data_IF_496692526048
#
_entry.id   IF_496692526048
#
_cell.length_a   1.000
_cell.length_b   1.000
_cell.length_c   1.000
_cell.angle_alpha   90.00
_cell.angle_beta   90.00
_cell.angle_gamma   90.00
#
_symmetry.space_group_name_H-M   'P 1'
#
loop_
_entity.id
_entity.type
_entity.pdbx_description
1 polymer ?
#
# COMPACT_ATOMS: atom_id res chain seq x y z
N UNK A 1 33.33 11.08 -13.35
CA UNK A 1 34.83 11.12 -13.41
C UNK A 1 35.06 10.12 -15.07
N UNK A 2 35.23 10.64 -16.63
CA UNK A 2 35.61 9.96 -17.36
C UNK A 2 36.31 8.82 -17.51
N UNK A 3 35.87 7.65 -17.61
CA UNK A 3 36.71 5.95 -17.96
C UNK A 3 37.36 6.13 -19.36
N UNK A 4 38.32 5.89 -19.86
CA UNK A 4 38.89 5.25 -20.98
C UNK A 4 39.41 3.95 -21.30
N UNK A 5 39.21 3.13 -22.36
CA UNK A 5 39.56 1.88 -22.54
C UNK A 5 40.98 1.56 -22.74
N UNK A 6 41.16 0.51 -23.20
CA UNK A 6 42.94 0.34 -23.13
C UNK A 6 43.19 1.30 -24.75
N UNK A 7 42.58 1.46 -25.66
CA UNK A 7 42.69 2.18 -26.59
C UNK A 7 42.43 3.78 -26.40
N UNK A 8 41.81 4.06 -25.47
CA UNK A 8 41.66 5.25 -25.10
C UNK A 8 40.15 6.35 -25.17
N UNK A 9 39.39 5.39 -25.92
CA UNK A 9 38.01 5.61 -26.10
C UNK A 9 37.39 5.68 -24.91
N UNK A 10 36.38 7.04 -24.81
CA UNK A 10 35.72 7.24 -23.71
C UNK A 10 34.79 6.12 -23.43
N UNK A 11 34.53 5.54 -22.43
CA UNK A 11 33.43 4.03 -22.02
C UNK A 11 32.60 4.60 -21.32
N UNK A 12 32.73 5.49 -20.33
CA UNK A 12 31.37 6.05 -19.79
C UNK A 12 31.67 7.29 -19.19
N UNK A 13 30.65 8.27 -19.41
CA UNK A 13 30.68 9.68 -17.85
C UNK A 13 30.05 9.13 -17.01
N UNK A 14 30.71 8.93 -15.63
CA UNK A 14 30.12 8.36 -14.61
C UNK A 14 29.87 9.65 -14.09
N UNK A 15 28.44 10.42 -13.99
CA UNK A 15 27.57 10.89 -13.20
C UNK A 15 27.35 10.07 -11.59
N UNK A 16 27.73 11.16 -10.48
CA UNK A 16 27.90 10.50 -9.22
C UNK A 16 26.35 9.92 -8.52
N UNK A 17 26.18 9.31 -8.14
CA UNK A 17 25.05 9.03 -7.40
C UNK A 17 24.98 9.90 -6.34
N UNK A 18 26.02 9.85 -5.66
CA UNK A 18 26.09 10.59 -5.03
C UNK A 18 26.36 12.26 -5.38
N UNK A 19 26.16 13.11 -4.29
CA UNK A 19 26.37 14.63 -4.18
C UNK A 19 27.51 14.57 -3.76
N UNK A 20 27.37 16.34 -4.11
CA UNK A 20 29.44 16.82 -3.86
C UNK A 20 29.71 16.49 -2.46
N UNK A 21 29.16 16.80 -1.74
CA UNK A 21 29.07 16.11 0.03
C UNK A 21 29.35 14.60 0.05
N UNK A 22 28.69 13.58 -0.47
CA UNK A 22 28.99 12.68 -0.73
C UNK A 22 30.40 11.96 -0.60
N UNK A 23 30.02 12.83 -2.53
CA UNK A 23 31.97 12.39 -3.14
C UNK A 23 33.22 12.44 -1.87
N UNK A 24 33.20 13.64 -1.13
CA UNK A 24 34.32 13.82 -0.01
C UNK A 24 34.45 13.09 0.90
N UNK A 25 33.17 12.24 1.17
CA UNK A 25 33.02 11.44 2.05
C UNK A 25 33.35 9.79 2.39
N UNK A 26 33.57 9.46 0.43
CA UNK A 26 34.07 7.92 0.29
C UNK A 26 34.89 7.37 0.56
N UNK A 27 35.99 7.98 1.27
CA UNK A 27 37.08 7.87 1.70
C UNK A 27 37.27 7.70 3.06
N UNK A 28 36.40 8.68 4.03
CA UNK A 28 36.30 9.15 5.22
C UNK A 28 36.35 8.26 6.06
N UNK A 29 37.00 7.69 7.53
CA UNK A 29 36.65 6.51 8.23
C UNK A 29 35.65 6.22 8.85
N UNK A 30 34.34 7.03 8.52
CA UNK A 30 32.87 7.39 8.97
C UNK A 30 32.60 6.00 8.46
N UNK A 31 32.52 5.71 6.84
CA UNK A 31 32.17 4.85 6.39
C UNK A 31 32.47 3.37 6.56
N UNK A 32 32.44 2.50 6.20
CA UNK A 32 32.16 0.96 6.04
C UNK A 32 33.65 0.98 4.84
N UNK A 33 34.25 -0.40 5.05
CA UNK A 33 35.19 -0.36 3.75
C UNK A 33 34.82 -0.94 2.41
N UNK A 34 32.99 -0.62 2.49
CA UNK A 34 32.63 -1.36 1.51
C UNK A 34 31.59 -0.11 0.68
N UNK A 35 31.60 0.61 1.37
CA UNK A 35 30.97 2.21 0.83
C UNK A 35 31.35 2.62 -0.44
N UNK A 36 32.45 2.76 -0.25
CA UNK A 36 33.22 3.01 -1.58
C UNK A 36 33.16 2.57 -3.07
N UNK A 37 33.47 1.08 -2.36
CA UNK A 37 33.17 -0.22 -3.62
C UNK A 37 31.56 -0.25 -4.11
N UNK A 38 30.76 -0.54 -3.00
CA UNK A 38 29.11 0.01 -3.48
C UNK A 38 28.74 1.26 -4.24
N UNK A 39 29.39 2.11 -3.99
CA UNK A 39 29.47 3.69 -5.14
C UNK A 39 29.89 3.35 -6.09
N UNK A 40 30.72 2.50 -6.40
CA UNK A 40 31.35 2.76 -7.56
C UNK A 40 30.31 1.13 -8.28
N UNK A 41 29.81 0.15 -7.88
CA UNK A 41 29.55 -0.46 -8.45
C UNK A 41 27.85 0.39 -8.66
N UNK A 42 27.14 0.79 -8.23
CA UNK A 42 25.90 1.56 -7.87
C UNK A 42 25.58 2.39 -9.27
N UNK A 43 27.26 3.62 -9.10
CA UNK A 43 27.20 4.24 -10.18
C UNK A 43 27.03 3.38 -11.83
N UNK A 44 28.04 2.38 -11.74
CA UNK A 44 27.93 1.68 -12.97
C UNK A 44 26.68 1.00 -13.56
N UNK A 45 26.11 0.42 -12.34
CA UNK A 45 24.82 -0.38 -12.85
C UNK A 45 24.00 0.77 -13.35
N UNK A 46 24.07 2.00 -12.59
CA UNK A 46 23.28 3.77 -12.97
C UNK A 46 23.35 3.82 -14.98
N UNK A 47 24.50 3.70 -15.23
CA UNK A 47 25.26 4.28 -16.43
C UNK A 47 24.63 2.72 -17.56
N UNK A 48 24.73 2.01 -16.84
CA UNK A 48 24.59 0.58 -17.73
C UNK A 48 22.54 0.73 -17.78
N UNK A 49 21.87 0.88 -17.28
CA UNK A 49 20.62 1.52 -16.97
C UNK A 49 19.80 2.84 -17.93
N UNK A 50 20.73 3.57 -18.20
CA UNK A 50 20.25 4.75 -18.85
C UNK A 50 20.89 4.59 -19.78
N UNK A 51 22.50 4.01 -20.53
CA UNK A 51 22.74 4.47 -21.98
C UNK A 51 22.58 3.04 -22.78
N UNK A 52 21.53 3.51 -23.71
CA UNK A 52 20.94 2.76 -24.98
C UNK A 52 22.12 2.45 -26.22
N UNK A 53 23.06 2.92 -26.34
CA UNK A 53 24.13 3.35 -27.52
C UNK A 53 25.55 3.05 -27.32
N UNK A 54 25.82 1.83 -26.20
CA UNK A 54 27.66 1.69 -25.80
C UNK A 54 27.87 0.59 -26.99
N UNK A 55 29.32 0.82 -27.31
CA UNK A 55 29.68 -0.02 -28.22
C UNK A 55 30.03 -1.03 -27.68
N UNK A 56 30.28 -1.35 -26.51
CA UNK A 56 30.70 -2.42 -25.90
C UNK A 56 29.66 -3.31 -24.93
N UNK A 57 30.43 -4.99 -25.22
CA UNK A 57 29.76 -6.50 -25.20
C UNK A 57 29.77 -5.52 -23.32
N UNK A 58 28.86 -5.02 -23.22
CA UNK A 58 28.37 -4.94 -21.61
C UNK A 58 28.18 -6.20 -20.63
N UNK A 59 27.39 -6.90 -20.92
CA UNK A 59 27.21 -8.05 -20.94
C UNK A 59 28.32 -8.85 -20.40
N UNK A 60 29.38 -9.42 -21.03
CA UNK A 60 30.79 -9.63 -20.85
C UNK A 60 31.75 -9.19 -19.91
N UNK A 61 31.41 -7.59 -19.67
CA UNK A 61 31.90 -6.87 -18.68
C UNK A 61 31.83 -6.38 -17.25
N UNK A 62 30.51 -5.95 -17.46
CA UNK A 62 29.93 -5.82 -16.08
C UNK A 62 28.98 -6.88 -15.55
N UNK A 63 27.85 -7.38 -16.54
CA UNK A 63 26.89 -8.20 -15.76
C UNK A 63 27.52 -9.47 -15.19
N UNK A 64 28.00 -10.37 -16.51
CA UNK A 64 28.53 -11.71 -16.10
C UNK A 64 29.44 -11.78 -14.56
N UNK A 65 30.41 -10.89 -14.57
CA UNK A 65 31.26 -10.86 -13.59
C UNK A 65 30.42 -10.43 -12.52
N UNK A 66 29.76 -9.77 -12.41
CA UNK A 66 28.72 -9.43 -10.95
C UNK A 66 27.84 -10.44 -10.40
N UNK A 67 27.37 -10.74 -12.09
CA UNK A 67 26.65 -12.16 -11.63
C UNK A 67 27.26 -13.21 -10.95
N UNK A 68 27.90 -13.55 -11.56
CA UNK A 68 29.13 -14.97 -10.81
C UNK A 68 29.76 -14.31 -9.31
N UNK A 69 29.85 -13.15 -8.82
CA UNK A 69 30.23 -12.74 -7.79
C UNK A 69 29.21 -11.89 -6.62
N UNK A 70 27.99 -11.58 -7.20
CA UNK A 70 26.81 -11.38 -6.19
C UNK A 70 26.83 -12.15 -5.40
N UNK A 71 26.93 -13.29 -4.94
CA UNK A 71 26.04 -14.47 -3.36
C UNK A 71 27.27 -13.86 -2.78
N UNK A 72 28.84 -14.66 -3.47
CA UNK A 72 29.43 -14.00 -2.35
C UNK A 72 29.57 -12.47 -1.57
N UNK A 73 29.78 -11.27 -2.45
CA UNK A 73 29.82 -9.89 -2.17
C UNK A 73 28.87 -10.24 -1.10
N UNK A 74 27.34 -10.50 -1.02
CA UNK A 74 26.31 -10.33 -0.61
C UNK A 74 26.71 -11.31 1.12
N UNK A 75 27.09 -12.38 0.71
CA UNK A 75 27.61 -13.24 1.98
C UNK A 75 28.73 -12.77 3.11
N UNK A 76 29.78 -12.04 2.34
CA UNK A 76 30.31 -10.99 2.88
C UNK A 76 29.97 -10.14 3.84
N UNK A 77 28.77 -9.12 2.94
CA UNK A 77 28.20 -7.80 4.04
C UNK A 77 27.17 -8.83 4.98
N UNK A 78 27.33 -10.12 4.57
CA UNK A 78 26.39 -10.41 5.64
C UNK A 78 26.93 -10.68 7.30
N UNK A 79 27.79 -11.54 6.62
CA UNK A 79 28.84 -12.21 7.92
C UNK A 79 29.54 -11.00 8.82
N UNK A 80 30.01 -9.84 7.71
CA UNK A 80 30.65 -8.85 7.92
C UNK A 80 30.11 -7.71 8.18
N UNK A 81 28.94 -6.89 8.29
CA UNK A 81 28.51 -5.95 8.28
C UNK A 81 29.39 -4.28 8.62
N UNK A 82 29.88 -4.79 9.03
CA UNK A 82 30.94 -3.63 9.65
C UNK A 82 30.05 -2.72 10.79
N UNK A 83 29.81 -1.37 9.58
CA UNK A 83 28.56 -0.60 10.72
C UNK A 83 27.18 -0.11 9.73
N UNK A 84 27.83 -1.19 8.69
CA UNK A 84 25.87 -1.06 8.03
C UNK A 84 24.37 -1.04 8.61
N UNK A 85 24.74 -2.13 9.71
CA UNK A 85 23.92 -2.60 10.68
C UNK A 85 23.55 -1.02 12.06
N UNK A 86 24.34 -0.43 12.10
CA UNK A 86 24.48 0.77 13.16
C UNK A 86 23.12 1.36 12.81
N UNK A 87 22.44 1.57 13.77
CA UNK A 87 20.97 2.46 14.23
C UNK A 87 21.22 3.80 13.42
N UNK A 88 22.31 4.37 13.06
CA UNK A 88 22.68 5.54 13.21
C UNK A 88 22.69 6.06 11.51
N UNK A 89 22.27 7.18 11.53
CA UNK A 89 21.71 7.99 9.97
C UNK A 89 22.99 7.73 9.03
N UNK A 90 24.14 7.79 9.63
CA UNK A 90 25.07 7.78 8.64
C UNK A 90 25.14 6.39 7.79
N UNK A 91 24.54 5.13 8.33
CA UNK A 91 24.89 3.93 7.61
C UNK A 91 23.50 4.06 6.76
N UNK A 92 22.58 4.78 6.63
CA UNK A 92 21.80 4.71 5.86
C UNK A 92 22.20 4.49 3.99
N UNK A 93 23.02 5.32 3.64
CA UNK A 93 23.62 5.62 2.54
C UNK A 93 24.46 4.11 2.27
N UNK A 94 24.61 3.31 3.32
CA UNK A 94 25.33 1.72 2.44
C UNK A 94 24.39 1.07 2.35
N UNK A 95 23.20 1.15 3.42
CA UNK A 95 21.93 0.01 3.19
C UNK A 95 21.41 0.09 2.22
N UNK A 96 20.96 1.59 1.50
CA UNK A 96 20.47 1.99 0.16
C UNK A 96 21.27 1.51 -1.04
N UNK A 97 22.16 0.94 -1.22
CA UNK A 97 23.34 0.72 -2.44
C UNK A 97 22.86 -0.65 -2.79
N UNK A 98 22.74 -1.20 -1.85
CA UNK A 98 22.61 -2.81 -2.48
C UNK A 98 21.29 -2.91 -2.88
N UNK A 99 19.87 -3.03 -2.14
CA UNK A 99 18.45 -2.64 -3.19
C UNK A 99 18.84 -1.72 -4.16
N UNK A 100 19.40 -1.08 -4.36
CA UNK A 100 19.43 -0.53 -5.78
C UNK A 100 19.86 -1.08 -6.54
N UNK A 101 21.21 -1.23 -6.43
CA UNK A 101 22.30 -1.85 -7.44
C UNK A 101 21.49 -3.11 -7.82
N UNK A 102 21.29 -3.66 -7.27
CA UNK A 102 19.79 -4.93 -7.58
C UNK A 102 18.95 -4.85 -8.30
N UNK A 103 18.05 -4.13 -8.32
CA UNK A 103 16.86 -3.12 -8.87
C UNK A 103 17.21 -2.59 -10.59
N UNK A 104 18.16 -1.95 -9.84
CA UNK A 104 18.90 -1.56 -11.47
C UNK A 104 19.00 -2.45 -12.65
N UNK A 105 19.90 -3.79 -11.91
CA UNK A 105 20.43 -4.99 -13.05
C UNK A 105 19.32 -5.60 -13.28
N UNK A 106 18.44 -5.47 -12.43
CA UNK A 106 17.38 -6.69 -13.18
C UNK A 106 16.33 -5.92 -13.93
N UNK A 107 15.93 -4.50 -13.56
CA UNK A 107 15.66 -3.57 -14.95
C UNK A 107 15.88 -3.84 -16.32
N UNK A 108 16.97 -3.91 -16.38
CA UNK A 108 18.01 -4.24 -17.32
C UNK A 108 17.72 -5.56 -18.63
N UNK A 109 18.71 -6.08 -17.16
CA UNK A 109 18.68 -7.77 -17.41
C UNK A 109 18.41 -8.91 -16.06
N UNK A 110 16.94 -9.19 -16.78
CA UNK A 110 16.03 -9.80 -15.98
C UNK A 110 16.44 -11.16 -15.63
N UNK A 111 17.29 -11.75 -16.39
CA UNK A 111 18.34 -13.21 -15.93
C UNK A 111 19.11 -12.79 -14.67
N UNK A 112 19.15 -11.90 -14.09
CA UNK A 112 20.17 -11.26 -12.63
C UNK A 112 18.96 -11.64 -11.92
N UNK A 113 17.77 -11.93 -11.43
CA UNK A 113 17.19 -12.27 -10.77
C UNK A 113 17.05 -13.92 -10.28
N UNK A 114 17.83 -14.70 -11.07
CA UNK A 114 18.16 -15.81 -10.96
C UNK A 114 19.08 -16.58 -9.80
N UNK A 115 20.04 -15.17 -9.41
CA UNK A 115 20.91 -15.26 -8.33
C UNK A 115 20.36 -15.61 -7.08
N UNK A 116 19.46 -14.71 -6.90
CA UNK A 116 18.31 -14.81 -5.57
C UNK A 116 17.59 -15.84 -5.37
N UNK A 117 17.71 -16.60 -6.18
CA UNK A 117 16.70 -18.29 -6.45
C UNK A 117 17.58 -19.37 -5.22
N UNK A 118 18.78 -18.80 -5.89
CA UNK A 118 19.81 -19.77 -4.47
C UNK A 118 19.33 -20.23 -2.92
N UNK A 119 19.21 -20.78 -2.86
CA UNK A 119 18.77 -21.09 -1.86
C UNK A 119 19.79 -20.68 -0.83
N UNK A 120 20.98 -20.66 -0.76
CA UNK A 120 22.28 -20.24 -0.41
C UNK A 120 22.68 -18.66 -0.47
N UNK A 121 22.18 -18.14 -1.01
CA UNK A 121 21.90 -16.43 -1.54
C UNK A 121 21.41 -15.56 0.06
N UNK A 122 21.77 -14.53 0.20
CA UNK A 122 21.58 -13.95 1.38
C UNK A 122 21.36 -12.44 0.92
N UNK A 123 20.49 -11.84 -0.15
CA UNK A 123 20.09 -10.98 -0.82
C UNK A 123 19.01 -10.69 -0.02
N UNK A 124 17.70 -11.16 0.20
CA UNK A 124 16.79 -11.92 0.92
C UNK A 124 16.42 -10.91 1.80
N UNK A 125 17.46 -12.03 2.89
CA UNK A 125 17.64 -11.74 4.00
C UNK A 125 18.16 -10.35 4.21
N UNK A 126 19.59 -9.96 3.62
CA UNK A 126 20.16 -8.72 3.93
C UNK A 126 19.00 -7.48 3.71
N UNK A 127 18.53 -7.59 2.40
CA UNK A 127 17.51 -6.49 2.31
C UNK A 127 16.35 -6.00 3.58
N UNK A 128 15.68 -7.09 3.73
CA UNK A 128 14.86 -7.03 5.14
C UNK A 128 15.15 -6.82 6.02
N UNK A 129 16.33 -7.34 6.42
CA UNK A 129 17.35 -6.26 7.23
C UNK A 129 17.36 -4.60 7.50
N UNK A 130 18.11 -4.66 5.89
CA UNK A 130 18.46 -3.23 5.88
C UNK A 130 16.85 -2.08 5.79
N UNK A 131 15.85 -2.96 5.42
CA UNK A 131 14.06 -2.31 5.47
C UNK A 131 13.97 -2.53 6.74
N UNK A 132 13.98 -3.53 7.51
CA UNK A 132 13.98 -3.28 9.08
C UNK A 132 14.35 -2.19 9.93
N UNK A 133 15.64 -2.28 9.83
CA UNK A 133 16.39 -0.83 10.44
C UNK A 133 16.64 0.48 9.76
N UNK A 134 15.57 0.59 8.73
CA UNK A 134 15.15 2.07 7.76
C UNK A 134 15.29 3.10 8.50
N UNK A 135 15.93 3.83 8.67
CA UNK A 135 15.79 5.56 9.31
C UNK A 135 15.62 6.57 8.24
N UNK A 136 16.31 6.50 6.97
CA UNK A 136 16.00 7.62 6.12
C UNK A 136 14.84 7.18 4.99
N UNK A 137 14.59 8.19 3.99
CA UNK A 137 13.33 7.77 3.02
C UNK A 137 13.97 7.43 2.41
N UNK A 138 15.45 7.39 1.59
CA UNK A 138 16.07 6.65 0.47
C UNK A 138 16.27 5.46 0.52
N UNK A 139 16.78 4.77 1.27
CA UNK A 139 16.83 3.53 2.20
C UNK A 139 15.54 3.16 2.24
N UNK A 140 14.49 3.37 2.78
CA UNK A 140 12.91 2.85 3.13
C UNK A 140 12.35 2.29 1.38
N UNK A 141 12.67 3.71 1.07
CA UNK A 141 11.85 3.26 -0.68
C UNK A 141 12.60 2.31 -1.40
N UNK A 142 13.93 2.62 -1.23
CA UNK A 142 14.85 1.31 -2.26
C UNK A 142 14.70 0.03 -1.51
N UNK A 143 15.23 -0.04 -0.59
CA UNK A 143 14.29 -1.13 -0.15
C UNK A 143 12.68 -1.94 0.11
N UNK A 144 12.10 -0.86 -0.23
CA UNK A 144 10.92 -0.92 -0.09
C UNK A 144 10.25 -1.34 -1.84
N UNK A 145 10.77 -0.88 -2.68
CA UNK A 145 10.71 -0.88 -4.28
C UNK A 145 11.89 -2.42 -4.10
N UNK A 146 12.35 -3.21 -3.71
CA UNK A 146 12.90 -3.89 -3.69
C UNK A 146 12.03 -5.68 -3.16
N UNK A 147 11.47 -4.84 -2.09
CA UNK A 147 10.63 -5.97 -1.61
C UNK A 147 9.55 -6.11 -2.00
N UNK A 148 9.07 -5.08 -2.97
CA UNK A 148 7.42 -5.05 -3.92
C UNK A 148 8.32 -5.91 -4.94
N UNK A 149 9.66 -5.68 -5.62
CA UNK A 149 9.39 -6.54 -6.59
C UNK A 149 9.52 -8.22 -6.64
N UNK A 150 9.92 -8.82 -5.57
CA UNK A 150 9.86 -9.74 -5.14
C UNK A 150 8.13 -10.44 -4.89
N UNK A 151 7.45 -9.95 -5.15
CA UNK A 151 5.99 -10.03 -5.28
C UNK A 151 5.88 -10.83 -6.31
N UNK A 152 5.35 -12.02 -6.71
CA UNK A 152 5.15 -12.57 -7.61
C UNK A 152 4.00 -11.75 -8.61
N UNK A 153 4.01 -11.62 -9.71
CA UNK A 153 2.28 -10.97 -10.09
C UNK A 153 2.04 -11.87 -11.50
N UNK A 154 0.58 -12.19 -11.65
CA UNK A 154 -0.43 -13.03 -12.71
C UNK A 154 0.01 -12.01 -13.86
N UNK A 155 0.36 -12.41 -15.07
CA UNK A 155 0.01 -11.34 -15.95
C UNK A 155 -1.40 -10.43 -16.02
N UNK A 156 -1.50 -9.30 -15.62
CA UNK A 156 -2.84 -8.67 -15.98
C UNK A 156 -3.02 -8.89 -17.54
N UNK A 157 -4.35 -8.99 -18.29
CA UNK A 157 -4.08 -8.51 -19.53
C UNK A 157 -4.30 -7.19 -19.45
N UNK A 158 -5.20 -6.29 -18.75
CA UNK A 158 -5.07 -4.91 -18.93
C UNK A 158 -4.28 -4.27 -18.19
N UNK A 159 -3.46 -4.75 -17.92
CA UNK A 159 -1.76 -3.88 -17.19
C UNK A 159 -1.45 -2.93 -18.20
N UNK A 160 -1.93 -1.79 -18.27
CA UNK A 160 -1.01 -0.68 -19.44
C UNK A 160 0.30 -0.78 -19.77
N UNK A 161 1.03 -0.86 -20.62
CA UNK A 161 2.55 -0.76 -20.52
C UNK A 161 2.69 0.96 -20.47
N UNK A 162 3.36 1.26 -19.33
CA UNK A 162 3.47 2.71 -19.14
C UNK A 162 4.41 3.05 -17.57
N UNK A 163 4.17 2.79 -16.18
CA UNK A 163 4.70 2.73 -15.67
C UNK A 163 4.54 1.91 -13.64
N UNK A 164 4.37 0.58 -14.11
CA UNK A 164 4.64 -0.49 -13.37
C UNK A 164 6.29 -1.00 -13.57
N UNK A 165 6.34 -1.38 -12.52
CA UNK A 165 8.21 -1.91 -12.08
C UNK A 165 7.49 -3.18 -12.19
N UNK A 166 8.70 -3.74 -13.38
CA UNK A 166 8.22 -5.14 -14.13
C UNK A 166 8.33 -6.06 -12.86
N UNK A 167 7.45 -7.17 -12.06
CA UNK A 167 7.97 -8.07 -11.17
C UNK A 167 9.04 -9.17 -11.57
N UNK A 168 9.82 -9.28 -10.71
CA UNK A 168 11.06 -9.73 -10.78
C UNK A 168 10.42 -11.85 -11.00
N UNK A 169 9.32 -11.57 -10.36
CA UNK A 169 8.63 -13.42 -11.21
C UNK A 169 7.45 -13.21 -11.83
N UNK A 170 7.11 -13.79 -12.90
CA UNK A 170 5.84 -13.95 -13.56
C UNK A 170 5.56 -14.93 -13.20
N UNK A 171 4.65 -15.12 -12.82
CA UNK A 171 4.00 -16.71 -12.38
C UNK A 171 3.28 -17.35 -13.94
N UNK A 172 3.83 -17.77 -14.74
CA UNK A 172 3.20 -18.47 -15.42
C UNK A 172 1.92 -19.46 -15.17
N UNK A 173 1.14 -19.16 -16.08
CA UNK A 173 -0.19 -20.77 -15.96
C UNK A 173 0.63 -22.03 -15.61
N UNK A 174 -0.25 -22.39 -14.40
CA UNK A 174 0.33 -23.52 -14.04
C UNK A 174 1.84 -23.91 -13.61
N UNK A 175 2.72 -23.40 -13.64
CA UNK A 175 3.69 -22.95 -12.24
C UNK A 175 3.23 -22.70 -10.74
N UNK A 176 4.48 -23.70 -10.66
CA UNK A 176 4.51 -23.70 -8.81
C UNK A 176 4.69 -22.07 -8.31
N UNK A 177 4.02 -22.07 -7.32
CA UNK A 177 3.54 -20.28 -6.63
C UNK A 177 5.33 -20.34 -5.96
N UNK A 178 6.31 -19.83 -5.98
CA UNK A 178 7.44 -19.73 -5.67
C UNK A 178 7.58 -18.61 -4.70
N UNK A 179 6.54 -17.72 -4.17
CA UNK A 179 6.18 -16.62 -3.01
C UNK A 179 6.30 -17.30 -1.86
N UNK A 180 5.89 -18.60 -1.55
CA UNK A 180 6.22 -19.04 -0.35
C UNK A 180 7.56 -19.60 0.22
N UNK A 181 8.23 -19.67 -1.13
CA UNK A 181 10.16 -19.54 -0.41
C UNK A 181 10.35 -18.41 -0.23
N UNK A 182 9.76 -17.11 -1.14
CA UNK A 182 9.98 -16.05 -1.06
C UNK A 182 10.32 -15.43 0.37
N UNK A 183 8.33 -15.96 0.85
CA UNK A 183 7.85 -15.09 2.43
C UNK A 183 9.19 -16.14 3.54
N UNK A 184 9.04 -17.39 3.35
CA UNK A 184 10.47 -18.15 4.33
C UNK A 184 11.51 -17.37 4.52
N UNK A 185 11.98 -16.72 3.46
CA UNK A 185 13.24 -15.90 3.18
C UNK A 185 12.93 -14.93 4.26
N UNK A 186 12.22 -13.56 3.90
CA UNK A 186 11.62 -12.55 4.60
C UNK A 186 11.34 -12.77 6.38
N UNK A 187 10.38 -13.76 6.33
CA UNK A 187 9.94 -13.73 7.38
C UNK A 187 10.55 -14.89 7.92
N UNK A 188 11.73 -16.05 7.87
CA UNK A 188 12.08 -16.45 8.78
C UNK A 188 11.55 -17.68 9.77
N UNK A 189 11.17 -16.67 11.08
CA UNK A 189 10.43 -17.84 12.11
C UNK A 189 9.61 -16.64 12.29
N UNK A 190 8.76 -17.06 13.87
CA UNK A 190 7.67 -16.64 14.33
C UNK A 190 8.25 -15.12 14.92
N UNK A 191 9.35 -15.45 15.18
CA UNK A 191 10.25 -13.76 15.88
C UNK A 191 10.20 -12.60 14.70
N UNK A 192 10.75 -12.94 13.40
CA UNK A 192 10.85 -12.16 12.31
C UNK A 192 9.40 -11.87 11.52
N UNK A 193 8.27 -12.16 11.84
CA UNK A 193 7.37 -12.36 11.38
C UNK A 193 6.99 -10.67 12.65
N UNK A 194 7.56 -11.27 13.90
CA UNK A 194 7.02 -9.77 14.74
C UNK A 194 7.94 -8.81 14.47
N UNK A 195 8.77 -8.69 14.34
CA UNK A 195 9.68 -7.69 13.98
C UNK A 195 9.48 -7.24 12.84
N UNK A 196 9.00 -7.95 11.79
CA UNK A 196 9.04 -7.09 10.21
C UNK A 196 7.30 -6.48 10.79
N UNK A 197 6.31 -6.65 11.45
CA UNK A 197 5.09 -6.44 11.57
C UNK A 197 5.42 -5.06 12.43
N UNK A 198 6.57 -5.50 13.49
CA UNK A 198 6.24 -3.69 14.46
C UNK A 198 7.68 -2.75 13.71
N UNK A 199 8.27 -3.40 12.56
CA UNK A 199 9.23 -2.29 11.72
C UNK A 199 8.09 -1.42 10.27
N UNK A 200 7.25 -2.34 9.87
CA UNK A 200 6.13 -1.62 9.42
C UNK A 200 5.13 -0.81 10.13
N UNK A 201 4.93 -1.02 11.40
CA UNK A 201 4.15 0.04 11.75
C UNK A 201 5.69 0.91 12.34
N UNK A 202 6.24 1.12 12.58
CA UNK A 202 7.25 1.54 12.57
C UNK A 202 8.00 3.13 12.16
N UNK A 203 7.75 2.14 10.68
CA UNK A 203 7.79 2.83 9.29
C UNK A 203 6.66 3.71 8.62
N UNK A 204 5.64 2.88 9.05
CA UNK A 204 3.95 4.06 8.73
C UNK A 204 4.27 4.99 9.68
N UNK A 205 4.53 5.27 11.31
CA UNK A 205 4.76 6.30 11.66
C UNK A 205 6.01 7.32 11.44
N UNK A 206 6.80 6.86 11.33
CA UNK A 206 8.12 7.80 10.69
C UNK A 206 8.07 8.53 9.54
N UNK A 207 7.51 7.59 8.45
CA UNK A 207 7.78 7.94 7.32
C UNK A 207 6.04 9.03 6.83
N UNK A 208 6.11 9.12 5.19
CA UNK A 208 4.82 10.10 5.33
C UNK A 208 5.03 10.40 3.85
N UNK A 209 3.43 10.55 2.98
CA UNK A 209 3.96 10.83 1.39
C UNK A 209 3.84 8.95 0.63
N UNK A 210 4.92 9.36 -0.24
CA UNK A 210 5.20 8.22 -0.79
C UNK A 210 6.25 6.97 -0.13
N UNK A 211 6.79 7.38 0.88
CA UNK A 211 7.51 6.48 1.67
C UNK A 211 6.02 5.54 2.47
N UNK A 212 5.63 5.76 2.90
CA UNK A 212 4.80 5.18 4.18
C UNK A 212 3.42 4.47 3.21
N UNK A 213 3.23 5.37 1.87
CA UNK A 213 2.07 4.57 0.78
C UNK A 213 3.30 3.23 0.37
N UNK A 214 4.32 3.27 0.38
CA UNK A 214 5.28 2.20 -0.32
C UNK A 214 5.69 0.94 0.61
N UNK A 215 5.26 1.57 1.92
CA UNK A 215 5.15 0.44 3.42
C UNK A 215 3.81 -0.16 3.18
N UNK A 216 2.90 0.73 3.08
CA UNK A 216 1.38 0.18 3.53
C UNK A 216 1.01 -0.59 1.79
N UNK A 217 1.37 -0.45 1.19
CA UNK A 217 1.55 -1.42 -0.66
C UNK A 217 2.63 -2.66 0.29
N UNK A 218 3.48 -2.60 0.62
CA UNK A 218 4.20 -4.28 1.13
C UNK A 218 3.23 -4.87 1.51
N UNK A 219 2.91 -3.95 2.85
CA UNK A 219 1.74 -4.69 3.93
C UNK A 219 0.85 -5.45 3.12
N UNK A 220 -0.27 -4.60 2.40
CA UNK A 220 -1.33 -5.51 1.64
C UNK A 220 -1.11 -6.08 0.23
N UNK A 221 0.11 -5.86 -0.28
CA UNK A 221 0.36 -7.35 -0.56
C UNK A 221 0.59 -8.71 -0.25
N UNK A 222 1.40 -8.66 1.02
CA UNK A 222 2.17 -9.64 1.78
C UNK A 222 0.58 -10.18 2.57
N UNK A 223 -0.38 -9.25 2.74
CA UNK A 223 -1.24 -10.04 3.40
C UNK A 223 -2.31 -10.77 2.42
N UNK A 224 -2.66 -10.14 1.55
CA UNK A 224 -3.08 -10.75 0.28
C UNK A 224 -2.77 -12.01 -0.47
N UNK A 225 -1.42 -11.89 -0.32
CA UNK A 225 -0.63 -13.35 -0.76
C UNK A 225 -1.08 -14.52 0.30
N UNK A 226 -0.71 -13.65 1.64
CA UNK A 226 -0.33 -14.81 2.90
C UNK A 226 -1.74 -15.52 3.19
N UNK A 227 -2.86 -14.68 2.75
CA UNK A 227 -4.27 -14.74 2.50
C UNK A 227 -4.84 -16.48 1.55
N UNK A 228 -4.26 -15.83 0.22
CA UNK A 228 -4.44 -16.91 -0.66
C UNK A 228 -3.82 -18.37 -0.63
N UNK A 229 -2.51 -18.23 0.26
CA UNK A 229 -1.88 -19.57 1.11
C UNK A 229 -1.78 -19.29 2.73
N UNK A 230 -3.36 -19.49 3.21
CA UNK A 230 -3.47 -19.72 4.44
C UNK A 230 -3.17 -20.75 4.86
N UNK A 231 -3.09 -21.80 4.26
CA UNK A 231 -2.96 -23.43 4.68
C UNK A 231 -1.51 -23.44 4.98
N UNK A 232 -0.24 -22.83 4.73
CA UNK A 232 0.67 -22.96 5.03
C UNK A 232 0.85 -22.45 6.64
N UNK A 233 1.87 -22.62 7.15
CA UNK A 233 1.88 -22.49 9.06
C UNK A 233 2.18 -21.28 9.25
N UNK A 234 3.15 -20.83 8.21
CA UNK A 234 4.09 -19.48 8.06
C UNK A 234 2.44 -18.51 7.79
N UNK A 235 2.33 -18.48 6.33
CA UNK A 235 1.34 -17.71 6.11
C UNK A 235 0.26 -17.31 7.56
N UNK A 236 -0.60 -18.52 7.76
CA UNK A 236 -1.15 -18.11 9.10
C UNK A 236 -0.87 -17.53 10.07
N UNK A 237 0.63 -17.86 10.49
CA UNK A 237 0.89 -17.69 11.60
C UNK A 237 1.51 -15.19 11.76
N UNK A 238 1.56 -15.16 10.08
CA UNK A 238 1.82 -13.65 9.59
C UNK A 238 0.43 -13.15 9.69
N UNK A 239 -0.55 -13.65 9.38
CA UNK A 239 -2.12 -13.34 9.56
C UNK A 239 -2.66 -13.24 10.68
N UNK A 240 -2.36 -14.17 11.98
CA UNK A 240 -2.53 -14.07 12.99
C UNK A 240 -1.76 -12.62 13.64
N UNK A 241 -0.51 -12.48 13.64
CA UNK A 241 0.35 -11.76 14.67
C UNK A 241 -0.12 -10.06 13.30
N UNK A 242 -0.58 -9.92 12.02
CA UNK A 242 -0.98 -9.01 11.96
C UNK A 242 -2.33 -8.57 12.55
N UNK A 243 -3.40 -9.31 12.44
CA UNK A 243 -4.40 -9.09 12.99
C UNK A 243 -4.69 -8.79 14.63
N UNK A 244 -3.45 -9.16 15.53
CA UNK A 244 -3.33 -8.80 16.74
C UNK A 244 -3.10 -7.39 17.27
N UNK A 245 -2.03 -7.06 16.45
CA UNK A 245 -1.53 -6.05 16.46
C UNK A 245 -1.55 -4.67 16.38
N UNK A 246 -2.10 -4.00 17.71
CA UNK A 246 -2.77 -2.52 17.75
C UNK A 246 -1.86 -1.75 17.20
N UNK A 247 -0.36 -2.27 17.26
CA UNK A 247 0.75 -0.98 17.41
C UNK A 247 0.26 -0.79 15.19
N UNK A 248 0.27 -1.62 14.97
CA UNK A 248 0.39 -1.55 13.18
C UNK A 248 -1.01 -1.31 13.09
N UNK A 249 -2.42 -1.56 13.35
CA UNK A 249 -3.65 -0.82 13.14
C UNK A 249 -3.18 0.40 13.31
N UNK A 250 -3.38 0.96 14.81
CA UNK A 250 -2.86 2.45 15.02
C UNK A 250 -1.80 3.46 13.78
N UNK A 251 -0.75 2.63 13.49
CA UNK A 251 0.22 3.42 12.71
C UNK A 251 0.07 3.50 10.99
N UNK A 252 -1.28 2.39 10.86
CA UNK A 252 -1.70 2.50 9.17
C UNK A 252 -2.75 3.83 9.46
N UNK A 253 -3.70 3.78 10.32
CA UNK A 253 -4.94 4.95 10.21
C UNK A 253 -4.33 5.73 10.31
N UNK A 254 -3.04 6.42 11.19
CA UNK A 254 -2.58 7.47 11.36
C UNK A 254 -1.55 8.32 9.90
N UNK A 255 -0.50 7.26 9.78
CA UNK A 255 -0.28 7.27 8.14
C UNK A 255 -1.74 7.59 7.39
N UNK A 256 -2.48 6.91 6.90
CA UNK A 256 -3.87 7.09 6.71
C UNK A 256 -4.22 8.94 6.30
N UNK A 257 -4.27 9.28 7.82
CA UNK A 257 -4.76 10.36 8.49
C UNK A 257 -3.72 11.68 7.99
N UNK A 258 -2.69 11.44 7.96
CA UNK A 258 -1.46 12.47 7.64
C UNK A 258 -1.00 12.44 6.15
N UNK A 259 -1.58 11.96 5.30
CA UNK A 259 -1.21 11.88 4.03
C UNK A 259 -1.94 12.87 3.36
N UNK A 260 -2.69 13.60 4.00
CA UNK A 260 -4.09 14.59 2.93
C UNK A 260 -3.23 16.00 3.14
N UNK A 261 -2.15 16.51 3.84
CA UNK A 261 -1.57 17.13 3.68
C UNK A 261 -0.78 18.13 2.85
N UNK A 262 -0.03 16.67 2.33
CA UNK A 262 0.63 16.75 1.30
C UNK A 262 -0.23 17.34 -0.54
N UNK A 263 0.42 18.26 -1.39
CA UNK A 263 0.18 17.75 -2.59
C UNK A 263 0.18 16.57 -3.63
N UNK A 264 -0.33 15.53 -3.21
CA UNK A 264 -0.03 14.22 -3.88
C UNK A 264 -1.19 14.80 -5.16
N UNK A 265 0.08 14.18 -6.33
CA UNK A 265 -0.25 14.28 -7.66
C UNK A 265 -0.64 12.86 -8.26
N UNK A 266 -0.38 11.35 -7.70
CA UNK A 266 -0.66 10.48 -8.27
C UNK A 266 -2.26 10.12 -7.78
N UNK A 267 -2.53 8.46 -8.14
CA UNK A 267 -3.93 8.08 -7.90
C UNK A 267 -4.36 8.14 -6.64
N UNK A 268 -5.56 7.64 -6.83
CA UNK A 268 -5.99 7.60 -5.28
C UNK A 268 -5.86 5.56 -4.50
N UNK A 269 -5.54 5.11 -5.57
CA UNK A 269 -5.18 3.47 -5.74
C UNK A 269 -3.33 3.60 -4.91
N UNK A 270 -2.51 4.45 -4.77
CA UNK A 270 -1.66 4.85 -4.46
C UNK A 270 -1.81 5.21 -3.12
N UNK A 271 -2.69 5.44 -2.57
CA UNK A 271 -2.69 6.46 -1.49
C UNK A 271 -3.11 5.29 -0.25
N UNK A 272 -1.97 5.51 1.12
CA UNK A 272 -2.61 4.46 2.49
C UNK A 272 -3.97 4.21 3.03
N UNK A 273 -4.77 5.17 1.73
CA UNK A 273 -6.18 5.15 2.40
C UNK A 273 -6.88 3.71 1.42
N UNK A 274 -6.63 3.71 0.09
CA UNK A 274 -6.94 2.76 -0.80
C UNK A 274 -6.51 0.86 -0.05
N UNK A 275 -5.12 1.14 0.54
CA UNK A 275 -4.41 -0.25 1.24
C UNK A 275 -5.10 -0.72 2.56
N UNK A 276 -5.75 0.97 3.34
CA UNK A 276 -6.54 0.61 4.53
C UNK A 276 -8.24 -0.34 3.59
N UNK A 277 -8.15 0.41 3.53
CA UNK A 277 -9.88 -0.04 3.00
C UNK A 277 -10.12 -1.42 2.16
N UNK A 278 -8.80 -1.22 0.95
CA UNK A 278 -8.77 -3.03 0.57
C UNK A 278 -8.40 -4.23 2.42
N UNK A 279 -7.56 -3.90 2.75
CA UNK A 279 -7.08 -4.74 4.05
C UNK A 279 -8.56 -4.86 4.90
N UNK A 280 -9.20 -3.54 4.72
CA UNK A 280 -10.83 -3.92 5.82
C UNK A 280 -11.79 -4.64 5.06
N UNK A 281 -11.85 -4.13 3.91
CA UNK A 281 -12.73 -5.07 2.89
C UNK A 281 -12.42 -6.57 3.53
N UNK A 282 -11.31 -6.52 2.68
CA UNK A 282 -10.65 -8.34 2.87
C UNK A 282 -11.35 -9.29 3.55
N UNK A 283 -11.03 -8.56 5.18
CA UNK A 283 -11.48 -8.90 6.89
C UNK A 283 -12.79 -8.78 6.68
N UNK A 284 -13.42 -7.76 6.70
CA UNK A 284 -14.69 -8.05 6.37
C UNK A 284 -15.68 -8.69 5.75
N UNK A 285 -14.97 -9.10 4.43
CA UNK A 285 -15.41 -10.13 3.57
C UNK A 285 -15.92 -11.93 3.91
N UNK A 286 -14.89 -12.07 4.72
CA UNK A 286 -14.68 -13.34 5.79
C UNK A 286 -15.18 -13.66 6.46
N UNK A 287 -16.44 -12.86 7.43
CA UNK A 287 -16.78 -13.12 8.89
C UNK A 287 -17.66 -14.28 8.63
N UNK A 288 -17.16 -15.06 8.76
CA UNK A 288 -17.51 -15.99 10.37
C UNK A 288 -18.31 -15.23 11.18
N UNK A 289 -18.99 -15.39 12.65
CA UNK A 289 -19.07 -14.98 13.77
C UNK A 289 -17.94 -15.09 14.61
N UNK A 290 -16.65 -15.65 13.99
CA UNK A 290 -15.53 -15.98 15.07
C UNK A 290 -15.13 -15.02 16.11
N UNK A 291 -14.53 -15.39 17.17
CA UNK A 291 -14.27 -14.74 18.28
C UNK A 291 -12.66 -13.67 17.72
N UNK A 292 -12.35 -14.19 16.81
CA UNK A 292 -11.56 -13.44 16.34
C UNK A 292 -11.46 -12.01 15.31
N UNK A 293 -12.56 -12.42 14.64
CA UNK A 293 -13.79 -11.36 13.98
C UNK A 293 -14.01 -10.30 14.56
N UNK A 294 -14.49 -10.51 16.23
CA UNK A 294 -15.10 -9.61 16.88
C UNK A 294 -13.86 -9.10 17.90
N UNK A 295 -12.81 -9.39 18.04
CA UNK A 295 -11.63 -8.98 18.95
C UNK A 295 -11.22 -8.10 17.32
N UNK A 296 -10.58 -8.55 16.06
CA UNK A 296 -10.57 -7.33 15.13
C UNK A 296 -11.00 -6.24 14.83
N UNK A 297 -12.26 -6.72 15.05
CA UNK A 297 -13.21 -5.20 15.10
C UNK A 297 -13.34 -4.44 16.46
N UNK A 298 -13.14 -4.68 17.47
CA UNK A 298 -12.76 -4.01 18.90
C UNK A 298 -11.41 -3.24 18.67
N UNK A 299 -10.50 -4.33 18.25
CA UNK A 299 -9.33 -3.84 17.79
C UNK A 299 -9.45 -1.97 17.06
N UNK A 300 -10.00 -2.17 15.88
CA UNK A 300 -10.14 -1.09 14.23
C UNK A 300 -10.74 -0.06 15.45
N UNK A 301 -11.80 -0.38 16.03
CA UNK A 301 -12.75 0.70 16.20
C UNK A 301 -11.96 1.36 17.62
N UNK A 302 -11.39 1.26 17.93
CA UNK A 302 -10.30 1.52 19.29
C UNK A 302 -9.33 2.24 19.12
N UNK A 303 -8.26 1.55 17.44
CA UNK A 303 -7.43 2.09 17.29
C UNK A 303 -7.29 3.34 16.21
N UNK A 304 -8.96 4.15 15.86
CA UNK A 304 -9.41 5.00 15.61
C UNK A 304 -9.81 4.80 13.58
N UNK A 305 -10.02 3.72 13.38
CA UNK A 305 -10.11 3.30 12.10
C UNK A 305 -11.68 4.39 11.09
N UNK A 306 -12.42 4.86 12.08
CA UNK A 306 -13.15 6.06 11.68
C UNK A 306 -12.46 7.54 11.46
N UNK A 307 -11.75 7.88 12.08
CA UNK A 307 -10.75 9.10 11.66
C UNK A 307 -10.17 8.87 10.69
N UNK A 308 -9.81 7.64 10.25
CA UNK A 308 -8.56 7.50 9.54
C UNK A 308 -9.60 7.47 7.79
N UNK A 309 -10.95 6.81 8.18
CA UNK A 309 -12.01 6.90 6.61
C UNK A 309 -12.90 8.30 6.70
N UNK A 310 -12.94 9.00 7.46
CA UNK A 310 -13.32 10.42 7.47
C UNK A 310 -12.37 11.18 6.98
N UNK A 311 -11.32 11.22 7.15
CA UNK A 311 -10.16 11.63 6.55
C UNK A 311 -10.19 11.38 5.11
N UNK A 312 -10.02 10.22 4.78
CA UNK A 312 -9.37 9.19 3.68
C UNK A 312 -11.09 10.22 2.74
N UNK A 313 -12.32 10.02 2.99
CA UNK A 313 -13.34 10.67 2.07
C UNK A 313 -13.14 12.05 1.80
N UNK A 314 -12.36 13.04 2.72
CA UNK A 314 -12.66 14.49 2.70
C UNK A 314 -11.58 14.66 1.04
N UNK A 315 -10.29 13.82 1.09
CA UNK A 315 -9.70 14.14 0.67
C UNK A 315 -10.01 13.13 -1.14
N UNK A 316 -10.81 12.02 -1.14
CA UNK A 316 -11.49 11.14 -2.27
C UNK A 316 -12.29 12.49 -2.78
N UNK A 317 -13.16 12.90 -1.97
CA UNK A 317 -14.43 13.89 -2.61
C UNK A 317 -13.98 15.08 -3.17
N UNK A 318 -12.64 15.61 -2.79
CA UNK A 318 -11.97 16.70 -3.05
C UNK A 318 -11.15 16.93 -4.11
N UNK A 319 -10.51 15.19 -4.50
CA UNK A 319 -9.72 15.50 -5.83
C UNK A 319 -9.79 13.81 -6.36
N UNK A 320 -10.26 13.03 -6.04
CA UNK A 320 -10.74 11.54 -6.74
C UNK A 320 -11.38 11.94 -7.80
N UNK A 321 -11.04 11.26 -9.05
CA UNK A 321 -12.17 10.77 -10.25
C UNK A 321 -13.32 10.18 -9.23
N UNK A 322 -14.70 9.89 -10.30
CA UNK A 322 -15.61 9.60 -9.96
C UNK A 322 -15.55 7.96 -9.50
N UNK A 323 -14.95 7.50 -10.22
CA UNK A 323 -14.22 6.00 -9.84
C UNK A 323 -13.89 5.62 -9.27
N UNK A 324 -13.08 6.43 -8.27
CA UNK A 324 -12.00 6.54 -7.21
C UNK A 324 -13.07 6.92 -5.76
N UNK A 325 -14.22 7.79 -6.06
CA UNK A 325 -15.21 8.33 -5.06
C UNK A 325 -16.35 7.03 -5.07
N UNK A 326 -16.59 6.10 -5.69
CA UNK A 326 -17.75 5.34 -6.25
C UNK A 326 -17.18 3.77 -5.19
N UNK A 327 -15.43 4.24 -5.17
CA UNK A 327 -14.91 2.61 -4.90
C UNK A 327 -14.95 3.28 -3.74
N UNK A 328 -14.25 4.09 -3.06
CA UNK A 328 -14.07 4.30 -1.62
C UNK A 328 -15.74 4.47 -0.90
N UNK A 329 -16.99 4.61 -1.05
CA UNK A 329 -18.31 4.82 -0.78
C UNK A 329 -18.85 2.94 -0.74
N UNK A 330 -17.93 2.62 -1.44
CA UNK A 330 -18.37 0.97 -1.53
C UNK A 330 -17.48 0.47 -0.56
N UNK A 331 -16.13 0.67 -0.46
CA UNK A 331 -15.44 -0.07 0.50
C UNK A 331 -15.99 0.56 1.72
N UNK A 332 -16.50 2.01 1.97
CA UNK A 332 -16.78 1.96 3.40
C UNK A 332 -17.70 1.78 3.33
N UNK A 333 -19.13 1.34 2.63
CA UNK A 333 -20.25 0.76 2.82
C UNK A 333 -20.15 -0.99 3.22
N UNK A 334 -19.04 -1.82 2.96
CA UNK A 334 -18.43 -2.98 2.82
C UNK A 334 -18.41 -2.88 4.90
N UNK A 335 -17.43 -2.12 5.10
CA UNK A 335 -16.84 -1.86 6.29
C UNK A 335 -18.12 -1.25 7.47
N UNK A 336 -18.78 -0.33 7.50
CA UNK A 336 -19.97 -0.12 8.07
C UNK A 336 -20.58 -1.79 8.38
N UNK A 337 -21.25 -2.13 7.26
CA UNK A 337 -21.83 -3.23 7.03
C UNK A 337 -20.92 -4.37 7.71
N UNK A 338 -19.79 -4.54 7.55
CA UNK A 338 -19.37 -5.80 8.39
C UNK A 338 -19.35 -5.44 9.99
N UNK A 339 -19.22 -3.84 10.35
CA UNK A 339 -19.19 -3.73 11.66
C UNK A 339 -20.38 -3.60 12.02
N UNK A 340 -21.52 -3.84 12.01
CA UNK A 340 -23.06 -3.77 11.94
C UNK A 340 -23.59 -5.02 11.96
N UNK A 341 -22.97 -6.19 11.71
CA UNK A 341 -23.28 -7.38 12.46
C UNK A 341 -22.44 -7.95 13.40
N UNK A 342 -21.32 -7.61 13.78
CA UNK A 342 -20.89 -7.67 15.40
C UNK A 342 -21.49 -7.15 16.20
N UNK A 343 -22.30 -5.87 16.72
CA UNK A 343 -22.92 -5.75 17.77
C UNK A 343 -24.01 -6.29 18.72
N UNK A 344 -24.37 -7.31 17.48
CA UNK A 344 -25.71 -8.10 18.77
C UNK A 344 -25.42 -9.00 19.31
N UNK A 345 -23.68 -9.80 18.97
CA UNK A 345 -23.06 -10.51 19.40
C UNK A 345 -22.09 -10.10 20.78
N UNK A 346 -21.98 -9.08 20.74
CA UNK A 346 -20.87 -7.93 21.39
C UNK A 346 -21.27 -6.78 22.34
N UNK A 347 -21.55 -7.03 23.73
CA UNK A 347 -21.92 -5.51 23.69
C UNK A 347 -20.59 -4.34 23.99
N UNK A 348 -19.71 -5.25 23.77
CA UNK A 348 -18.01 -4.07 23.80
C UNK A 348 -18.53 -3.53 22.48
N UNK A 349 -18.68 -4.51 21.42
CA UNK A 349 -18.51 -3.40 19.48
C UNK A 349 -20.00 -2.80 20.03
N UNK A 350 -20.63 -3.50 20.67
CA UNK A 350 -22.42 -1.93 20.56
C UNK A 350 -21.65 -0.71 21.35
N UNK A 351 -20.93 -0.41 22.59
CA UNK A 351 -20.50 0.53 22.78
C UNK A 351 -19.58 1.31 22.32
N UNK A 352 -18.88 0.77 21.64
CA UNK A 352 -17.51 1.36 20.96
C UNK A 352 -18.49 2.13 19.17
N UNK A 353 -19.12 1.24 18.54
CA UNK A 353 -19.84 1.95 17.33
C UNK A 353 -20.71 3.33 18.41
N UNK A 354 -21.56 3.18 19.44
CA UNK A 354 -22.06 4.47 19.43
C UNK A 354 -21.60 5.18 19.96
N UNK A 355 -20.47 5.20 20.17
CA UNK A 355 -19.83 6.53 21.00
C UNK A 355 -19.25 7.11 19.67
N UNK A 356 -19.11 6.22 18.45
CA UNK A 356 -18.53 6.32 16.68
C UNK A 356 -19.73 7.09 16.29
N UNK A 357 -21.36 6.73 16.55
CA UNK A 357 -22.68 7.05 15.89
C UNK A 357 -22.84 9.10 16.15
N UNK A 358 -21.98 9.34 17.14
CA UNK A 358 -21.71 10.56 17.40
C UNK A 358 -21.06 11.75 15.97
N UNK A 359 -20.51 10.54 15.11
CA UNK A 359 -19.55 11.50 13.97
C UNK A 359 -20.85 11.98 12.78
N UNK A 360 -21.54 12.86 12.85
CA UNK A 360 -22.61 13.14 11.68
C UNK A 360 -22.01 14.00 10.27
N UNK A 361 -20.76 13.76 10.31
CA UNK A 361 -20.30 14.24 9.36
C UNK A 361 -20.11 13.27 8.16
N UNK A 362 -19.53 12.09 8.23
CA UNK A 362 -19.27 11.07 7.50
C UNK A 362 -20.38 10.10 7.03
N UNK A 363 -21.17 10.01 7.61
CA UNK A 363 -22.56 9.15 7.72
C UNK A 363 -23.32 10.07 6.36
N UNK A 364 -23.50 11.76 6.95
CA UNK A 364 -24.18 12.56 5.92
C UNK A 364 -23.45 12.92 4.72
N UNK A 365 -22.33 13.06 4.46
CA UNK A 365 -21.33 12.75 3.24
C UNK A 365 -21.66 11.64 2.73
N UNK A 366 -21.86 10.35 2.72
CA UNK A 366 -21.97 9.15 2.32
C UNK A 366 -22.91 9.05 1.69
N UNK A 367 -23.80 9.43 2.66
CA UNK A 367 -25.86 10.06 2.00
C UNK A 367 -26.26 10.74 0.98
N UNK A 368 -25.57 12.45 1.34
CA UNK A 368 -25.65 12.91 0.38
C UNK A 368 -24.97 12.49 -1.29
N UNK A 369 -23.64 12.24 -1.51
CA UNK A 369 -22.96 11.32 -2.33
C UNK A 369 -24.11 10.44 -2.94
N UNK A 370 -24.14 9.43 -1.87
CA UNK A 370 -24.86 8.05 -3.16
C UNK A 370 -25.95 8.78 -3.39
N UNK A 371 -26.78 9.24 -3.10
CA UNK A 371 -27.89 10.22 -4.09
C UNK A 371 -27.89 10.95 -5.24
N UNK A 372 -26.64 11.67 -4.80
CA UNK A 372 -26.26 12.82 -6.17
C UNK A 372 -25.93 11.68 -7.01
N UNK A 373 -25.16 10.90 -7.33
CA UNK A 373 -24.57 9.47 -8.46
C UNK A 373 -25.91 8.71 -8.54
N UNK A 374 -26.90 8.47 -8.34
CA UNK A 374 -27.77 7.59 -8.46
C UNK A 374 -28.46 8.82 -9.86
N UNK A 375 -28.98 9.63 -9.72
CA UNK A 375 -29.71 10.62 -10.30
C UNK A 375 -29.73 11.40 -11.61
N UNK A 376 -28.04 11.14 -12.31
CA UNK A 376 -28.16 12.10 -13.58
C UNK A 376 -27.81 10.60 -14.93
N UNK A 377 -27.19 9.43 -14.50
CA UNK A 377 -26.75 8.49 -15.48
C UNK A 377 -27.94 7.24 -15.88
N UNK A 378 -28.32 7.93 -17.26
CA UNK A 378 -29.28 7.52 -18.39
C UNK A 378 -29.17 5.68 -18.25
N UNK A 379 -29.68 4.94 -17.94
CA UNK A 379 -30.10 3.47 -18.57
C UNK A 379 -29.78 2.36 -18.54
N UNK A 380 -28.19 2.18 -18.50
CA UNK A 380 -27.20 1.34 -18.31
C UNK A 380 -26.80 0.56 -17.31
N UNK A 381 -26.15 1.56 -16.78
CA UNK A 381 -25.37 1.40 -15.00
C UNK A 381 -26.90 0.62 -13.88
N UNK A 382 -27.84 1.39 -14.05
CA UNK A 382 -29.16 1.56 -13.53
C UNK A 382 -29.29 -0.32 -13.13
N UNK A 383 -29.26 -1.47 -13.79
CA UNK A 383 -29.43 -2.84 -13.63
C UNK A 383 -28.45 -2.99 -12.74
N UNK A 384 -27.11 -2.93 -12.53
CA UNK A 384 -26.45 -3.37 -11.74
C UNK A 384 -26.22 -3.11 -10.46
N UNK A 385 -26.57 -1.49 -10.20
CA UNK A 385 -26.80 -0.70 -8.90
C UNK A 385 -28.00 -1.16 -8.64
N UNK A 386 -29.38 -1.34 -9.36
CA UNK A 386 -30.20 -2.05 -8.79
C UNK A 386 -30.84 -3.21 -7.84
N UNK A 387 -29.82 -4.05 -8.21
CA UNK A 387 -29.76 -5.11 -7.74
C UNK A 387 -28.84 -5.24 -6.87
N UNK A 388 -27.31 -4.49 -6.67
CA UNK A 388 -26.69 -4.29 -5.68
C UNK A 388 -27.71 -3.44 -4.52
N UNK A 389 -28.96 -2.48 -4.54
CA UNK A 389 -29.45 -1.83 -4.11
C UNK A 389 -30.64 -1.83 -3.79
N UNK A 390 -31.51 -3.42 -3.97
CA UNK A 390 -32.54 -3.70 -3.57
C UNK A 390 -32.06 -5.41 -2.24
N UNK A 391 -30.44 -5.54 -2.34
CA UNK A 391 -29.88 -5.96 -1.78
C UNK A 391 -29.59 -4.86 -0.51
N UNK A 392 -29.11 -3.56 -1.13
CA UNK A 392 -29.27 -2.86 0.33
C UNK A 392 -30.22 -2.36 1.05
N UNK A 393 -31.31 -2.36 -0.02
CA UNK A 393 -32.56 -2.18 0.97
C UNK A 393 -33.18 -2.93 2.09
N UNK A 394 -32.64 -4.37 1.86
CA UNK A 394 -32.58 -5.46 2.77
C UNK A 394 -31.79 -5.46 3.76
N UNK A 395 -30.57 -5.18 3.20
CA UNK A 395 -29.68 -5.03 4.67
C UNK A 395 -29.25 -3.56 4.99
N UNK A 396 -30.03 -2.20 4.96
CA UNK A 396 -29.93 -1.36 5.57
C UNK A 396 -31.60 -0.91 6.51
N UNK A 397 -31.79 -2.46 6.71
CA UNK A 397 -33.01 -2.23 7.50
C UNK A 397 -32.16 -2.09 9.21
N UNK A 398 -31.21 -2.69 9.67
CA UNK A 398 -30.33 -2.38 10.70
C UNK A 398 -29.85 -1.11 11.07
N UNK A 399 -29.24 -0.30 10.11
CA UNK A 399 -28.83 0.74 9.92
C UNK A 399 -30.27 1.87 10.12
N UNK A 400 -31.34 1.98 9.38
CA UNK A 400 -32.35 2.79 9.14
C UNK A 400 -33.00 1.91 11.29
N UNK A 401 -32.69 1.45 11.47
CA UNK A 401 -33.31 1.08 13.16
C UNK A 401 -32.10 1.61 13.85
N UNK A 402 -31.08 2.02 13.16
CA UNK A 402 -29.95 2.33 14.51
C UNK A 402 -30.19 3.97 14.44
N UNK A 403 -30.77 4.80 12.92
CA UNK A 403 -30.57 6.11 12.97
C UNK A 403 -32.26 6.24 13.21
N UNK A 404 -32.95 5.38 13.45
CA UNK A 404 -34.11 5.76 14.23
C UNK A 404 -34.32 5.30 15.65
N UNK A 405 -32.96 4.81 16.44
CA UNK A 405 -33.23 5.02 17.78
C UNK A 405 -31.86 6.06 18.08
N UNK A 406 -31.19 6.58 16.80
CA UNK A 406 -30.08 7.68 16.94
C UNK A 406 -30.97 9.17 16.65
N UNK A 407 -32.35 9.30 15.97
CA UNK A 407 -33.53 10.30 16.25
C UNK A 407 -33.70 10.33 16.97
N UNK A 408 -34.49 8.96 17.41
CA UNK A 408 -34.90 8.91 18.86
C UNK A 408 -33.92 9.66 20.08
N UNK A 409 -33.09 10.09 20.13
CA UNK A 409 -31.59 9.98 21.18
C UNK A 409 -31.36 11.59 21.04
N UNK A 410 -31.56 12.04 19.77
CA UNK A 410 -31.36 13.31 19.27
C UNK A 410 -32.17 14.46 19.66
N UNK A 411 -31.86 15.76 20.85
CA UNK A 411 -32.26 17.16 20.61
C UNK A 411 -33.16 17.69 19.62
N UNK A 412 -34.40 17.94 19.72
CA UNK A 412 -35.06 18.31 18.79
C UNK A 412 -34.68 19.01 18.32
N UNK A 413 -33.85 20.51 18.91
CA UNK A 413 -33.28 21.21 18.35
C UNK A 413 -32.08 21.27 17.23
N UNK A 414 -32.14 19.99 17.09
CA UNK A 414 -31.03 19.69 15.76
C UNK A 414 -32.12 19.27 14.57
N UNK A 415 -33.30 19.20 14.96
CA UNK A 415 -34.36 19.00 13.65
C UNK A 415 -34.65 19.73 12.80
N UNK A 416 -34.48 21.11 13.54
CA UNK A 416 -35.80 22.68 12.81
C UNK A 416 -35.26 23.52 11.77
N UNK A 417 -33.78 22.65 11.43
CA UNK A 417 -32.44 23.17 10.31
C UNK A 417 -33.31 23.08 9.03
N UNK A 418 -33.90 22.41 8.58
CA UNK A 418 -33.93 21.45 7.32
C UNK A 418 -35.47 21.79 6.61
N UNK A 419 -36.17 21.90 7.29
CA UNK A 419 -37.68 21.94 7.27
C UNK A 419 -37.93 23.22 5.91
N UNK A 420 -37.86 24.48 5.99
CA UNK A 420 -37.71 25.49 5.46
C UNK A 420 -36.98 25.32 3.93
N UNK A 421 -36.49 24.94 3.79
CA UNK A 421 -35.62 25.25 2.29
C UNK A 421 -36.69 24.05 1.24
N UNK A 422 -37.52 23.52 1.36
CA UNK A 422 -38.18 22.44 0.63
C UNK A 422 -39.26 22.69 -0.07
N UNK A 423 -39.92 23.93 0.95
CA UNK A 423 -41.31 24.72 0.26
C UNK A 423 -41.32 25.81 -0.59
N UNK A 424 -39.93 26.37 -0.86
CA UNK A 424 -40.32 27.10 -1.97
C UNK A 424 -39.95 26.74 -3.47
N UNK A 425 -39.93 26.31 -3.64
CA UNK A 425 -39.33 25.33 -5.11
C UNK A 425 -40.44 24.07 -5.96
N UNK A 426 -41.61 24.36 -5.13
CA UNK A 426 -43.03 23.28 -5.68
C UNK A 426 -44.07 24.11 -5.97
N UNK A 427 -43.66 25.64 -6.23
CA UNK A 427 -44.89 26.53 -6.76
C UNK A 427 -44.51 27.05 -8.07
N UNK A 428 -43.79 26.68 -8.82
CA UNK A 428 -43.11 27.05 -9.93
C UNK A 428 -43.62 26.21 -11.32
N UNK A 429 -43.92 24.97 -11.30
CA UNK A 429 -43.98 24.04 -11.94
C UNK A 429 -45.12 23.63 -12.22
N UNK A 430 -46.66 24.60 -12.60
CA UNK A 430 -47.76 23.60 -13.18
C UNK A 430 -48.55 25.24 -14.18
N UNK A 431 -48.36 24.66 -14.95
CA UNK A 431 -48.78 25.87 -16.36
C UNK A 431 -49.38 25.21 -17.51
N UNK A 432 -50.29 24.72 -17.67
CA UNK A 432 -51.13 24.36 -19.09
C UNK A 432 -50.60 23.38 -20.59
N UNK A 433 -51.46 22.37 -20.34
CA UNK A 433 -51.96 22.10 -21.88
C UNK A 433 -53.39 21.97 -22.06
N UNK A 434 -54.04 22.69 -22.69
CA UNK A 434 -55.24 22.81 -23.11
C UNK A 434 -55.96 21.88 -24.40
N UNK A 435 -56.65 20.90 -24.03
CA UNK A 435 -58.09 20.18 -25.17
C UNK A 435 -57.95 20.31 -26.70
N UNK A 436 -57.74 19.43 -27.53
CA UNK A 436 -58.25 19.42 -28.46
C UNK A 436 -59.14 17.87 -28.72
N UNK A 437 -60.37 17.32 -29.03
CA UNK A 437 -60.73 16.23 -29.57
C UNK A 437 -61.27 16.20 -30.69
N UNK A 438 -61.62 15.30 -31.90
CA UNK A 438 -62.48 15.18 -33.22
C UNK A 438 -62.26 15.60 -33.97
N UNK A 439 -61.64 14.82 -34.82
CA UNK A 439 -61.80 15.29 -36.87
C UNK A 439 -60.58 14.13 -37.01
#
# INVERSE_FOLDING_TARGET
MMHKDVHGNEIFQVVSVLNEVGRKHVFSKEFSPFYGPLVGLANITRDYAMEKEVAIDKDAYIFRPLKQQWSRMIRRLWDHPARSLGPRNMFSKERYLVPYIFCRITEVENSFASVIDEDSDLTIPLITRYWVHATEEEEIMQSSIFMILLIPRRPDPVSLPGNSLSPLYIIAEGEPDTTVTILRRVLLNNDAIVEFVHATASHLRRFSGIEAETVAAIMEKYWSWARANRNDPLCFEFLRVIRTSDLLWRSLFEASSRSMGNRYIGSFHDTPHFYMSNLARCLAVNRDSTPEAVALTELWISTGIFDALEASLVDVLSRGTEDEQVELCTNLTRIYFALSFGPEKSPTIKSLIIQQLRRPRTVRLLWDRSFQAVWPRKSQQVMFVESQLQDWNWHMRPVRANVEVARRHLPQDVLSVNQDTVHSDAKNATGRTTNWFVG
#
